data_IF_604096407103
#
_entry.id   IF_604096407103
#
_cell.length_a   1.000
_cell.length_b   1.000
_cell.length_c   1.000
_cell.angle_alpha   90.00
_cell.angle_beta   90.00
_cell.angle_gamma   90.00
#
_symmetry.space_group_name_H-M   'P 1'
#
loop_
_entity.id
_entity.type
_entity.pdbx_description
1 polymer ?
#
# COMPACT_ATOMS: atom_id res chain seq x y z
N UNK A 1 29.96 36.11 -62.72
CA UNK A 1 29.89 37.28 -62.09
C UNK A 1 29.31 37.53 -60.73
N UNK A 2 30.43 38.34 -60.28
CA UNK A 2 30.07 38.59 -58.68
C UNK A 2 30.39 37.80 -57.45
N UNK A 3 30.96 37.29 -56.85
CA UNK A 3 31.19 37.00 -55.47
C UNK A 3 30.45 38.40 -54.67
N UNK A 4 29.75 37.82 -53.38
CA UNK A 4 29.69 39.35 -52.19
C UNK A 4 29.92 37.44 -51.17
N UNK A 5 30.53 37.96 -50.33
CA UNK A 5 30.74 37.20 -48.84
C UNK A 5 30.15 37.98 -47.87
N UNK A 6 29.33 37.69 -46.64
CA UNK A 6 29.37 38.06 -45.60
C UNK A 6 28.54 37.78 -44.49
N UNK A 7 29.20 36.85 -43.29
CA UNK A 7 28.90 36.99 -41.85
C UNK A 7 27.73 36.32 -40.94
N UNK A 8 27.60 35.34 -40.46
CA UNK A 8 26.73 35.08 -39.33
C UNK A 8 26.89 35.65 -38.11
N UNK A 9 26.02 36.13 -37.47
CA UNK A 9 26.56 35.99 -36.38
C UNK A 9 25.33 35.21 -35.06
N UNK A 10 25.87 33.95 -34.78
CA UNK A 10 25.12 33.37 -33.82
C UNK A 10 24.56 34.49 -32.21
N UNK A 11 23.37 33.94 -32.37
CA UNK A 11 22.45 34.68 -30.72
C UNK A 11 22.04 33.36 -29.97
N UNK A 12 22.52 32.63 -29.32
CA UNK A 12 22.19 32.10 -28.04
C UNK A 12 20.26 31.46 -27.93
N UNK A 13 20.16 30.38 -27.69
CA UNK A 13 19.13 30.00 -26.73
C UNK A 13 19.24 29.78 -25.18
N UNK A 14 18.58 31.50 -24.72
CA UNK A 14 18.52 30.82 -23.59
C UNK A 14 17.57 30.06 -22.84
N UNK A 15 18.40 29.15 -22.24
CA UNK A 15 17.88 27.61 -21.00
C UNK A 15 17.50 28.79 -20.21
N UNK A 16 16.43 28.69 -19.81
CA UNK A 16 15.69 29.33 -18.46
C UNK A 16 15.61 27.79 -17.50
N UNK A 17 17.07 27.42 -16.90
CA UNK A 17 16.90 26.78 -15.99
C UNK A 17 16.08 26.77 -14.90
N UNK A 18 14.55 26.41 -14.75
CA UNK A 18 13.71 26.62 -13.36
C UNK A 18 14.88 26.06 -12.31
N UNK A 19 15.11 26.71 -11.28
CA UNK A 19 16.11 25.86 -10.24
C UNK A 19 14.26 26.38 -8.70
N UNK A 20 14.18 24.92 -8.65
CA UNK A 20 12.81 24.76 -8.08
C UNK A 20 13.62 24.37 -6.80
N UNK A 21 13.72 25.18 -5.62
CA UNK A 21 14.45 25.17 -4.17
C UNK A 21 12.96 24.72 -3.57
N UNK A 22 12.58 23.85 -2.85
CA UNK A 22 12.23 23.39 -2.05
C UNK A 22 12.47 23.89 -0.92
N UNK A 23 11.11 25.03 -0.76
CA UNK A 23 11.51 25.97 0.36
C UNK A 23 11.09 25.53 1.86
N UNK A 24 11.63 24.11 2.32
CA UNK A 24 12.08 24.05 3.88
C UNK A 24 13.19 24.51 5.02
N UNK A 25 13.55 25.71 5.67
CA UNK A 25 13.82 26.68 5.80
C UNK A 25 14.49 27.86 6.65
N UNK A 26 13.03 28.55 6.71
CA UNK A 26 12.92 29.58 7.71
C UNK A 26 11.34 29.62 8.56
N UNK A 27 11.18 29.77 10.08
CA UNK A 27 12.33 30.55 10.85
C UNK A 27 12.53 30.16 11.96
N UNK A 28 14.24 31.03 13.04
CA UNK A 28 14.29 31.11 14.00
C UNK A 28 13.82 32.17 14.71
N UNK A 29 13.29 32.02 16.04
CA UNK A 29 13.31 33.41 16.97
C UNK A 29 12.86 34.41 16.82
N UNK A 30 12.43 34.80 18.24
CA UNK A 30 11.65 36.33 18.75
C UNK A 30 10.38 36.38 18.74
N UNK A 31 10.02 36.70 20.14
CA UNK A 31 9.58 37.63 21.24
C UNK A 31 8.89 37.01 22.10
N UNK A 32 9.23 37.06 23.62
CA UNK A 32 8.80 36.65 24.61
C UNK A 32 8.29 37.71 25.10
N UNK A 33 6.90 38.31 25.07
CA UNK A 33 5.75 38.58 25.64
C UNK A 33 4.48 38.66 25.58
N UNK A 34 3.93 37.82 26.57
CA UNK A 34 2.24 38.51 26.41
C UNK A 34 0.95 37.43 25.34
N UNK A 35 1.13 36.13 25.98
CA UNK A 35 -0.64 35.55 25.07
C UNK A 35 -0.43 33.89 25.99
N UNK A 36 -1.17 33.93 27.46
CA UNK A 36 -1.65 32.79 27.74
C UNK A 36 -3.16 32.62 27.56
N UNK A 37 -3.55 32.03 26.35
CA UNK A 37 -4.70 31.96 26.52
C UNK A 37 -4.99 30.68 25.05
N UNK A 38 -3.69 29.88 23.99
CA UNK A 38 -3.52 29.49 22.92
C UNK A 38 -2.66 27.98 23.06
N UNK A 39 -3.21 26.62 23.63
CA UNK A 39 -2.77 25.38 23.99
C UNK A 39 -4.13 24.91 24.57
N UNK A 40 -4.98 24.27 23.73
CA UNK A 40 -4.64 23.26 23.65
C UNK A 40 -5.66 22.70 22.46
N UNK A 41 -5.68 22.48 21.26
CA UNK A 41 -6.62 21.72 20.83
C UNK A 41 -6.04 21.63 18.80
N UNK A 42 -4.97 21.48 18.65
CA UNK A 42 -4.18 20.84 17.51
C UNK A 42 -4.77 19.70 17.57
N UNK A 43 -5.19 19.00 16.06
CA UNK A 43 -5.21 17.62 16.37
C UNK A 43 -4.44 16.97 16.00
N UNK A 44 -3.65 16.10 16.83
CA UNK A 44 -2.46 15.21 16.60
C UNK A 44 -2.51 14.79 15.00
N UNK A 45 -1.47 14.49 14.34
CA UNK A 45 -1.88 14.04 12.92
C UNK A 45 -2.73 12.56 13.01
N UNK A 46 -3.46 13.06 12.13
CA UNK A 46 -4.46 11.67 12.40
C UNK A 46 -4.11 10.40 12.12
N UNK A 47 -3.86 9.77 12.87
CA UNK A 47 -3.28 8.44 12.91
C UNK A 47 -4.02 7.57 12.50
N UNK A 48 -4.01 7.18 10.60
CA UNK A 48 -4.57 6.37 9.85
C UNK A 48 -4.62 5.41 10.62
N UNK A 49 -5.76 4.35 11.30
CA UNK A 49 -4.92 2.88 11.87
C UNK A 49 -4.72 2.23 10.74
N UNK A 50 -3.79 1.28 10.20
CA UNK A 50 -3.64 0.42 9.80
C UNK A 50 -4.80 -0.47 9.25
N UNK A 51 -5.90 -0.86 8.47
CA UNK A 51 -6.81 -1.53 8.67
C UNK A 51 -6.61 -3.06 8.96
N UNK A 52 -6.96 -3.72 9.95
CA UNK A 52 -7.22 -5.27 10.13
C UNK A 52 -6.75 -5.90 8.88
N UNK A 53 -5.78 -7.39 8.76
CA UNK A 53 -5.96 -7.98 8.05
C UNK A 53 -7.50 -8.38 7.23
N UNK A 54 -7.90 -8.46 8.25
CA UNK A 54 -9.49 -9.25 7.87
C UNK A 54 -10.21 -8.09 7.13
N UNK A 55 -10.28 -6.95 7.40
CA UNK A 55 -10.70 -5.64 6.85
C UNK A 55 -10.28 -5.49 5.56
N UNK A 56 -8.87 -6.04 5.52
CA UNK A 56 -7.58 -5.82 3.79
C UNK A 56 -8.73 -6.65 3.07
N UNK A 57 -8.47 -8.06 3.24
CA UNK A 57 -8.63 -9.26 2.79
C UNK A 57 -10.42 -8.86 2.36
N UNK A 58 -11.21 -8.65 3.48
CA UNK A 58 -13.06 -8.35 2.74
C UNK A 58 -12.61 -7.31 1.74
N UNK A 59 -11.95 -6.18 1.80
CA UNK A 59 -12.17 -5.33 0.44
C UNK A 59 -11.96 -5.81 -0.84
N UNK A 60 -10.99 -6.61 -0.10
CA UNK A 60 -10.56 -7.17 -2.02
C UNK A 60 -11.33 -7.93 -2.43
N UNK A 61 -12.00 -8.70 -1.54
CA UNK A 61 -13.56 -9.76 -1.96
C UNK A 61 -14.27 -9.01 -2.02
N UNK A 62 -14.45 -7.86 -1.81
CA UNK A 62 -15.94 -6.90 -2.39
C UNK A 62 -17.47 -7.63 -1.40
N UNK A 63 -16.99 -7.92 -0.24
CA UNK A 63 -18.29 -8.90 0.33
C UNK A 63 -18.71 -10.01 0.15
N UNK A 64 -18.03 -10.98 -1.33
CA UNK A 64 -17.92 -12.68 -1.49
C UNK A 64 -17.78 -13.34 -0.27
N UNK A 65 -18.84 -13.77 -0.15
CA UNK A 65 -18.78 -15.39 0.81
C UNK A 65 -17.70 -16.35 0.19
N UNK A 66 -17.37 -16.30 -1.24
CA UNK A 66 -16.63 -17.85 -2.08
C UNK A 66 -15.25 -16.67 -1.95
N UNK A 67 -14.95 -15.68 -1.63
CA UNK A 67 -13.65 -15.23 -1.67
C UNK A 67 -12.51 -15.43 -0.59
N UNK A 68 -12.92 -15.04 0.55
CA UNK A 68 -12.51 -15.15 1.83
C UNK A 68 -12.61 -15.71 3.21
N UNK A 69 -12.02 -16.48 3.66
CA UNK A 69 -12.56 -17.34 4.73
C UNK A 69 -11.84 -17.44 5.84
N UNK A 70 -12.09 -17.19 7.15
CA UNK A 70 -11.36 -16.81 8.67
C UNK A 70 -11.50 -17.52 9.80
N UNK A 71 -10.15 -18.55 10.47
CA UNK A 71 -10.69 -19.31 11.53
C UNK A 71 -12.05 -18.81 12.42
N UNK A 72 -12.01 -17.74 12.44
CA UNK A 72 -13.05 -17.24 13.58
C UNK A 72 -14.47 -17.57 13.04
N UNK A 73 -14.39 -17.51 11.62
CA UNK A 73 -15.89 -17.82 11.23
C UNK A 73 -15.63 -19.25 10.71
N UNK A 74 -16.16 -20.10 11.24
CA UNK A 74 -15.93 -21.54 11.13
C UNK A 74 -17.59 -21.73 10.93
N UNK A 75 -17.86 -22.08 9.49
CA UNK A 75 -19.15 -22.37 9.39
C UNK A 75 -18.98 -24.29 9.09
N UNK A 76 -19.21 -24.28 10.18
CA UNK A 76 -18.69 -26.25 10.19
C UNK A 76 -20.05 -27.31 9.61
N UNK A 77 -20.22 -26.60 8.55
CA UNK A 77 -21.23 -27.45 7.94
C UNK A 77 -20.67 -27.58 5.96
N UNK A 78 -19.16 -27.09 5.73
CA UNK A 78 -19.03 -27.51 4.21
C UNK A 78 -17.66 -28.32 4.35
N UNK A 79 -16.87 -28.93 3.66
CA UNK A 79 -15.30 -29.12 3.25
C UNK A 79 -14.94 -27.81 3.42
N UNK A 80 -14.48 -27.58 4.74
CA UNK A 80 -14.27 -26.43 4.83
C UNK A 80 -12.66 -26.17 4.32
N UNK A 81 -12.52 -24.89 3.60
CA UNK A 81 -11.42 -24.66 2.86
C UNK A 81 -9.51 -24.85 3.54
N UNK A 82 -9.94 -24.87 4.56
CA UNK A 82 -8.79 -25.24 5.79
C UNK A 82 -8.54 -26.72 6.17
N UNK A 83 -9.62 -27.58 5.68
CA UNK A 83 -9.31 -28.77 5.81
C UNK A 83 -8.01 -29.34 5.11
N UNK A 84 -6.62 -30.35 5.83
CA UNK A 84 -5.45 -30.66 6.07
C UNK A 84 -5.91 -31.96 4.61
N UNK A 85 -4.76 -32.07 4.42
CA UNK A 85 -4.64 -33.72 3.22
C UNK A 85 -4.23 -34.52 4.22
N UNK A 86 -2.75 -33.43 5.03
CA UNK A 86 -2.01 -34.68 5.71
C UNK A 86 -2.49 -34.41 7.12
N UNK A 87 -3.63 -35.29 7.76
CA UNK A 87 -4.17 -35.49 9.08
C UNK A 87 -3.16 -35.57 9.79
N UNK A 88 -1.71 -36.02 10.32
CA UNK A 88 -0.54 -35.76 11.14
C UNK A 88 -0.01 -34.15 11.16
N UNK A 89 -0.50 -33.33 10.64
CA UNK A 89 -0.17 -32.14 10.70
C UNK A 89 -1.27 -31.06 10.76
N UNK A 90 -1.52 -30.48 11.30
CA UNK A 90 -2.53 -29.16 11.51
C UNK A 90 -2.28 -28.00 11.00
N UNK A 91 -1.98 -27.71 10.57
CA UNK A 91 -1.79 -25.75 10.25
C UNK A 91 -2.85 -24.89 10.47
N UNK A 92 -3.37 -24.10 10.78
CA UNK A 92 -4.23 -22.81 10.56
C UNK A 92 -4.20 -21.74 10.08
N UNK A 93 -3.99 -21.38 9.00
CA UNK A 93 -3.99 -20.15 8.36
C UNK A 93 -4.85 -19.20 8.63
N UNK A 94 -3.96 -17.82 8.55
CA UNK A 94 -4.51 -16.60 9.05
C UNK A 94 -5.90 -16.55 8.02
N UNK A 95 -6.22 -16.54 7.17
CA UNK A 95 -7.35 -16.87 6.22
C UNK A 95 -7.22 -17.47 5.07
N UNK A 96 -7.91 -17.83 4.48
CA UNK A 96 -7.85 -18.30 3.13
C UNK A 96 -8.68 -17.83 2.01
N UNK A 97 -7.81 -17.30 0.83
CA UNK A 97 -8.62 -16.49 -0.09
C UNK A 97 -8.83 -17.21 -1.62
N UNK A 98 -9.64 -17.25 -2.30
CA UNK A 98 -9.57 -18.18 -3.24
C UNK A 98 -10.29 -16.95 -5.01
N UNK A 99 -9.19 -16.24 -5.00
CA UNK A 99 -9.55 -14.84 -6.12
C UNK A 99 -9.48 -15.41 -7.11
N UNK A 100 -10.06 -14.77 -8.08
CA UNK A 100 -11.13 -15.31 -9.42
C UNK A 100 -10.04 -14.50 -10.49
N UNK A 101 -9.05 -13.99 -9.96
CA UNK A 101 -8.05 -12.65 -11.07
C UNK A 101 -6.76 -12.35 -10.51
N UNK A 102 -6.01 -11.98 -11.43
CA UNK A 102 -4.72 -11.42 -11.19
C UNK A 102 -4.60 -10.38 -10.26
N UNK A 103 -5.63 -9.36 -10.35
CA UNK A 103 -6.05 -7.95 -9.37
C UNK A 103 -6.21 -8.31 -7.97
N UNK A 104 -7.07 -9.08 -8.02
CA UNK A 104 -7.33 -10.02 -6.73
C UNK A 104 -6.47 -10.70 -5.94
N UNK A 105 -5.11 -11.48 -6.92
CA UNK A 105 -4.02 -12.22 -6.34
C UNK A 105 -3.00 -10.54 -5.74
N UNK A 106 -2.86 -9.91 -6.49
CA UNK A 106 -1.77 -8.79 -6.47
C UNK A 106 -2.30 -8.17 -4.94
N UNK A 107 -3.56 -8.03 -4.67
CA UNK A 107 -4.32 -7.15 -3.67
C UNK A 107 -4.01 -8.10 -2.48
N UNK A 108 -4.38 -9.35 -2.42
CA UNK A 108 -4.41 -10.11 -1.23
C UNK A 108 -2.56 -10.21 -0.85
N UNK A 109 -1.53 -10.32 -1.97
CA UNK A 109 -0.56 -10.24 -1.44
C UNK A 109 0.40 -9.00 -1.21
N UNK A 110 -0.37 -8.09 -1.68
CA UNK A 110 -0.18 -6.06 -0.80
C UNK A 110 -0.97 -6.07 0.40
N UNK A 111 -1.88 -6.94 0.83
CA UNK A 111 -2.54 -7.26 2.21
C UNK A 111 -1.36 -7.56 3.59
N UNK A 112 -1.35 -8.47 2.64
CA UNK A 112 -0.57 -9.85 3.62
C UNK A 112 1.36 -9.25 3.48
N UNK A 113 1.86 -7.92 3.39
CA UNK A 113 3.15 -7.64 3.05
C UNK A 113 2.78 -6.32 3.99
N UNK A 114 1.76 -5.42 4.06
CA UNK A 114 1.39 -4.39 4.82
C UNK A 114 1.30 -5.05 6.31
N UNK A 115 0.81 -6.24 6.73
CA UNK A 115 0.49 -7.13 8.02
C UNK A 115 1.49 -8.24 7.91
N UNK A 116 2.98 -8.02 7.61
CA UNK A 116 3.79 -9.10 7.76
C UNK A 116 3.10 -10.33 7.96
N UNK A 117 1.84 -11.16 7.37
CA UNK A 117 1.51 -12.14 6.75
C UNK A 117 2.14 -13.09 5.90
N UNK A 118 2.68 -14.23 5.75
CA UNK A 118 3.26 -14.95 4.96
C UNK A 118 2.26 -15.49 3.91
N UNK A 119 2.59 -15.67 2.30
CA UNK A 119 1.05 -15.97 1.72
C UNK A 119 2.10 -17.88 1.12
N UNK A 120 0.87 -18.51 1.05
CA UNK A 120 1.51 -19.41 0.49
C UNK A 120 -0.02 -20.05 -0.57
N UNK A 121 0.54 -20.12 -2.05
CA UNK A 121 0.08 -20.77 -2.78
C UNK A 121 -0.90 -22.01 -2.99
N UNK A 122 -1.67 -21.90 -3.05
CA UNK A 122 -2.25 -23.72 -3.05
C UNK A 122 -3.30 -24.43 -4.51
N UNK A 123 -3.34 -25.02 -5.05
CA UNK A 123 -4.11 -25.91 -6.09
C UNK A 123 -4.68 -26.70 -5.47
N UNK A 124 -4.45 -27.87 -6.55
CA UNK A 124 -5.08 -28.99 -5.58
C UNK A 124 -4.29 -29.98 -4.47
N UNK A 125 -3.91 -29.20 -3.44
CA UNK A 125 -4.12 -29.86 -2.33
C UNK A 125 -2.97 -31.22 -2.31
N UNK A 126 -1.91 -31.20 -3.54
CA UNK A 126 -0.92 -32.86 -2.82
C UNK A 126 0.45 -32.29 -2.59
N UNK A 127 0.23 -31.03 -1.74
CA UNK A 127 1.70 -31.40 -0.93
C UNK A 127 1.77 -31.71 0.16
N UNK A 128 2.76 -32.43 0.36
CA UNK A 128 2.87 -33.00 1.80
C UNK A 128 3.11 -32.22 3.37
N UNK A 129 3.33 -31.15 3.27
CA UNK A 129 3.74 -29.85 4.18
C UNK A 129 5.45 -29.32 4.02
#
# INVERSE_FOLDING_TARGET
MSTYQESQPSRLAKATKGIQWNSWSICAATVLAGLIAQTFFAPGPAHKPNPSIESCLGKVCAGRSDCVQFPSKKDAGEATWMAPFNLGRTVTPAAIVRPKDAQEIASVVRCAAKHGVKVQATAGSHGWG
#
